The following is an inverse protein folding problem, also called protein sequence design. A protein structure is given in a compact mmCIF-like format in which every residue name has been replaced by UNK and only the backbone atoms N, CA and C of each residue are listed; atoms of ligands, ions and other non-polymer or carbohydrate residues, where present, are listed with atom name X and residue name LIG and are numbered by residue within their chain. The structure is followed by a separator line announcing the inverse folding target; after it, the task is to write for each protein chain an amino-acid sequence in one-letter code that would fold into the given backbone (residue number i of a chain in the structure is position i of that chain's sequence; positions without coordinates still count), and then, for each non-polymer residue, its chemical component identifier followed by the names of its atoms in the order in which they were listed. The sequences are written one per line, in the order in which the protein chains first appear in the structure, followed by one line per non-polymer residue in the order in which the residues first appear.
data_IF_197230287409
#
_entry.id   IF_197230287409
#
_cell.length_a   1.000
_cell.length_b   1.000
_cell.length_c   1.000
_cell.angle_alpha   90.00
_cell.angle_beta   90.00
_cell.angle_gamma   90.00
#
_symmetry.space_group_name_H-M   'P 1'
#
loop_
_entity.id
_entity.type
_entity.pdbx_description
1 polymer ?
#
# COMPACT_ATOMS: atom_id res chain seq x y z
N UNK A 1 -52.10 -51.30 -6.29
CA UNK A 1 -52.55 -49.70 -7.03
C UNK A 1 -52.96 -48.89 -5.93
N UNK A 2 -52.70 -47.73 -5.96
CA UNK A 2 -51.77 -46.53 -6.78
C UNK A 2 -49.98 -46.63 -6.66
N UNK A 3 -49.43 -46.35 -7.51
CA UNK A 3 -48.48 -45.99 -7.53
C UNK A 3 -47.51 -44.11 -7.93
N UNK A 4 -46.63 -43.54 -7.21
CA UNK A 4 -46.01 -42.89 -7.86
C UNK A 4 -46.07 -41.07 -7.59
N UNK A 5 -45.30 -40.44 -7.13
CA UNK A 5 -44.46 -39.60 -7.81
C UNK A 5 -43.38 -39.17 -6.60
N UNK A 6 -42.31 -39.74 -6.80
CA UNK A 6 -40.77 -38.44 -6.26
C UNK A 6 -40.67 -37.62 -7.69
N UNK A 7 -40.38 -36.13 -6.99
CA UNK A 7 -39.86 -35.74 -8.27
C UNK A 7 -38.20 -35.53 -8.78
N UNK A 8 -37.94 -35.59 -9.68
CA UNK A 8 -36.44 -35.67 -10.20
C UNK A 8 -35.99 -34.21 -10.16
N UNK A 9 -34.79 -34.17 -9.86
CA UNK A 9 -33.34 -33.41 -10.11
C UNK A 9 -33.63 -33.12 -11.42
N UNK A 10 -33.72 -31.50 -11.88
CA UNK A 10 -33.75 -31.33 -13.11
C UNK A 10 -31.65 -30.05 -13.16
N UNK A 11 -30.67 -31.14 -13.51
CA UNK A 11 -29.74 -30.39 -14.28
C UNK A 11 -29.66 -29.84 -15.33
N UNK A 12 -29.37 -28.72 -15.26
CA UNK A 12 -29.69 -27.49 -16.10
C UNK A 12 -28.30 -27.71 -17.03
N UNK A 13 -28.18 -28.21 -18.23
CA UNK A 13 -26.91 -28.28 -18.78
C UNK A 13 -26.42 -26.57 -19.43
N UNK A 14 -24.87 -26.80 -18.64
CA UNK A 14 -24.25 -25.18 -19.55
C UNK A 14 -23.93 -25.61 -20.68
N UNK A 15 -24.93 -25.05 -21.73
CA UNK A 15 -24.14 -25.16 -23.50
C UNK A 15 -24.64 -24.25 -24.50
N UNK A 16 -23.59 -23.25 -24.63
CA UNK A 16 -23.97 -22.44 -25.87
C UNK A 16 -25.38 -21.77 -26.37
N UNK A 17 -24.61 -20.70 -26.06
CA UNK A 17 -25.14 -19.38 -27.10
C UNK A 17 -24.11 -18.53 -27.68
N UNK A 18 -22.81 -19.02 -28.53
CA UNK A 18 -21.93 -18.33 -29.03
C UNK A 18 -22.60 -18.32 -30.60
N UNK A 19 -23.46 -17.46 -31.24
CA UNK A 19 -22.64 -16.96 -32.79
C UNK A 19 -24.09 -15.62 -33.24
N UNK A 20 -23.34 -14.60 -33.50
CA UNK A 20 -23.99 -14.04 -34.42
C UNK A 20 -24.45 -12.27 -34.06
N UNK A 21 -23.62 -11.40 -34.16
CA UNK A 21 -23.72 -9.84 -35.12
C UNK A 21 -22.47 -9.24 -35.19
N UNK A 22 -21.76 -9.81 -36.22
CA UNK A 22 -20.58 -9.26 -36.60
C UNK A 22 -21.39 -7.83 -37.41
N UNK A 23 -20.66 -6.37 -36.57
CA UNK A 23 -20.93 -5.36 -36.78
C UNK A 23 -19.76 -4.42 -36.87
N UNK A 24 -18.94 -4.16 -38.08
CA UNK A 24 -17.78 -3.55 -38.02
C UNK A 24 -17.79 -2.45 -38.24
N UNK A 25 -18.14 -1.73 -36.87
CA UNK A 25 -17.57 -0.29 -36.93
C UNK A 25 -16.31 -0.37 -36.18
N UNK A 26 -15.53 0.67 -37.38
CA UNK A 26 -14.33 1.00 -37.46
C UNK A 26 -14.03 1.94 -36.37
N UNK A 27 -13.83 2.01 -35.36
CA UNK A 27 -13.70 3.01 -34.36
C UNK A 27 -11.84 2.88 -34.41
N UNK A 28 -11.45 3.27 -34.61
CA UNK A 28 -10.02 4.13 -34.47
C UNK A 28 -9.75 3.98 -33.70
N UNK A 29 -9.15 3.35 -32.22
CA UNK A 29 -8.75 3.46 -31.28
C UNK A 29 -6.71 3.24 -31.59
N UNK A 30 -6.56 4.44 -31.41
CA UNK A 30 -5.10 4.51 -31.47
C UNK A 30 -4.02 4.53 -30.24
N UNK A 31 -5.13 4.59 -29.67
CA UNK A 31 -4.58 4.41 -28.01
C UNK A 31 -3.78 3.42 -27.33
N UNK A 32 -4.54 1.99 -27.75
CA UNK A 32 -3.37 0.66 -27.21
C UNK A 32 -2.24 0.31 -27.96
N UNK A 33 -1.95 0.06 -29.65
CA UNK A 33 -1.82 -0.02 -30.61
C UNK A 33 0.05 0.55 -30.31
N UNK A 34 -0.10 1.89 -29.91
CA UNK A 34 1.59 2.34 -30.25
C UNK A 34 2.34 2.20 -28.63
N UNK A 35 1.46 1.75 -27.04
CA UNK A 35 1.73 0.99 -26.30
C UNK A 35 3.22 -0.16 -26.72
N UNK A 36 2.36 -1.32 -27.03
CA UNK A 36 2.78 -2.37 -27.27
C UNK A 36 4.47 -2.10 -28.52
N UNK A 37 4.34 -1.00 -29.69
CA UNK A 37 5.39 -0.66 -30.62
C UNK A 37 6.18 -0.25 -29.48
N UNK A 38 6.22 0.78 -28.68
CA UNK A 38 7.50 0.90 -27.72
C UNK A 38 7.95 0.12 -27.18
N UNK A 39 7.24 -0.82 -26.33
CA UNK A 39 7.79 -1.85 -25.56
C UNK A 39 8.76 -2.58 -25.94
N UNK A 40 8.91 -2.53 -27.60
CA UNK A 40 9.57 -3.52 -28.01
C UNK A 40 11.04 -2.62 -28.41
N UNK A 41 11.14 -1.75 -28.18
CA UNK A 41 12.41 -1.01 -28.16
C UNK A 41 13.32 -1.18 -27.26
N UNK A 42 14.42 -1.47 -27.34
CA UNK A 42 15.14 -2.20 -26.33
C UNK A 42 15.82 -0.84 -26.03
N UNK A 43 16.66 0.08 -26.14
CA UNK A 43 17.23 1.36 -26.16
C UNK A 43 16.38 1.97 -25.25
N UNK A 44 16.62 2.58 -24.12
CA UNK A 44 16.03 3.29 -22.83
C UNK A 44 15.76 4.10 -23.11
N UNK A 45 16.74 5.35 -23.94
CA UNK A 45 15.91 6.28 -24.55
C UNK A 45 15.06 6.81 -25.53
N UNK A 46 15.31 5.86 -26.36
CA UNK A 46 14.57 5.49 -27.75
C UNK A 46 13.28 4.66 -26.91
N UNK A 47 12.95 3.91 -26.43
CA UNK A 47 12.08 3.96 -25.62
C UNK A 47 10.85 4.95 -24.94
N UNK A 48 12.01 5.73 -23.77
CA UNK A 48 11.33 6.94 -23.57
C UNK A 48 10.56 7.62 -24.61
N UNK A 49 11.33 8.20 -25.40
CA UNK A 49 11.17 8.88 -26.32
C UNK A 49 9.59 8.57 -27.15
N UNK A 50 9.90 7.36 -27.59
CA UNK A 50 7.93 6.85 -28.02
C UNK A 50 6.76 6.81 -27.34
N UNK A 51 6.87 6.91 -25.72
CA UNK A 51 6.42 6.77 -24.71
C UNK A 51 5.98 8.02 -24.72
N UNK A 52 6.45 9.11 -24.56
CA UNK A 52 5.93 10.60 -24.37
C UNK A 52 5.48 11.55 -25.67
N UNK A 53 6.12 10.72 -26.77
CA UNK A 53 5.29 11.09 -28.23
C UNK A 53 3.96 10.60 -28.61
N UNK A 54 3.99 9.10 -27.92
CA UNK A 54 2.18 8.25 -28.03
C UNK A 54 1.51 9.06 -27.15
N UNK A 55 1.95 9.88 -25.55
CA UNK A 55 1.52 10.30 -24.73
C UNK A 55 0.85 11.97 -25.19
N UNK A 56 1.22 12.33 -26.28
CA UNK A 56 1.22 13.92 -26.94
C UNK A 56 1.96 14.41 -26.40
N UNK A 57 3.37 14.58 -25.49
CA UNK A 57 4.53 15.44 -25.16
C UNK A 57 5.07 16.08 -25.83
N UNK A 58 5.26 17.19 -26.38
CA UNK A 58 6.11 18.04 -27.26
C UNK A 58 7.83 17.54 -26.67
N UNK A 59 8.90 16.82 -27.20
CA UNK A 59 10.27 16.87 -27.06
C UNK A 59 10.58 18.03 -27.22
N UNK A 60 11.12 18.63 -26.14
CA UNK A 60 11.91 19.86 -26.57
C UNK A 60 12.53 19.58 -27.72
N UNK A 61 12.55 20.67 -29.10
CA UNK A 61 13.89 21.03 -30.32
C UNK A 61 15.24 20.84 -29.41
N UNK A 62 16.06 20.09 -29.69
CA UNK A 62 17.59 20.01 -29.72
C UNK A 62 17.91 21.23 -31.06
N UNK A 63 18.20 22.48 -30.26
CA UNK A 63 19.02 23.48 -30.87
C UNK A 63 20.04 22.94 -31.81
N UNK A 64 19.93 23.00 -32.71
CA UNK A 64 21.16 22.27 -33.91
C UNK A 64 21.33 23.19 -34.55
N UNK A 65 22.77 23.58 -33.93
CA UNK A 65 23.65 25.00 -34.28
C UNK A 65 23.94 24.64 -36.25
N UNK A 66 24.64 25.79 -36.55
CA UNK A 66 24.54 25.45 -38.56
C UNK A 66 25.94 25.28 -38.91
N UNK A 67 26.56 23.71 -39.62
CA UNK A 67 27.91 23.44 -39.71
C UNK A 67 27.71 24.52 -40.86
N UNK A 68 28.98 25.06 -40.53
CA UNK A 68 29.75 26.44 -42.03
C UNK A 68 31.06 25.36 -42.38
N UNK A 69 31.19 25.69 -43.48
CA UNK A 69 31.95 24.86 -44.44
C UNK A 69 33.33 25.28 -44.62
N UNK A 70 34.26 24.78 -44.26
CA UNK A 70 35.55 25.23 -44.11
C UNK A 70 36.41 23.95 -44.86
N UNK A 71 36.75 24.17 -46.44
CA UNK A 71 37.41 22.94 -46.82
C UNK A 71 39.01 23.24 -46.25
N UNK A 72 39.66 22.22 -46.15
CA UNK A 72 41.12 21.63 -46.13
C UNK A 72 41.03 19.84 -46.17
N UNK A 73 42.03 19.58 -47.42
CA UNK A 73 42.84 18.17 -47.36
C UNK A 73 43.13 16.93 -46.05
N UNK A 74 42.74 15.79 -46.44
CA UNK A 74 43.33 14.90 -45.75
C UNK A 74 44.89 15.12 -44.60
N UNK A 75 44.92 15.13 -43.45
CA UNK A 75 46.13 15.40 -42.98
C UNK A 75 46.06 14.26 -41.76
N UNK A 76 46.94 13.41 -41.62
CA UNK A 76 46.97 12.25 -40.67
C UNK A 76 46.81 13.03 -39.49
N UNK A 77 45.70 11.96 -38.57
CA UNK A 77 45.64 12.54 -36.66
C UNK A 77 46.46 12.03 -36.03
N UNK A 78 47.36 13.04 -35.05
CA UNK A 78 47.70 12.99 -33.70
C UNK A 78 46.98 13.07 -32.63
N UNK A 79 46.70 12.02 -31.74
CA UNK A 79 46.05 12.27 -30.45
C UNK A 79 44.60 13.63 -29.54
N UNK A 80 43.74 13.08 -29.90
CA UNK A 80 42.47 14.24 -29.09
C UNK A 80 42.74 14.24 -27.82
N UNK A 81 42.08 15.24 -27.35
CA UNK A 81 42.29 15.63 -25.76
C UNK A 81 41.22 14.33 -25.10
N UNK A 82 41.83 14.12 -23.65
CA UNK A 82 40.64 13.39 -23.23
C UNK A 82 39.36 14.09 -22.93
N UNK A 83 38.57 14.04 -23.45
CA UNK A 83 36.75 14.20 -23.66
C UNK A 83 36.45 14.26 -21.99
N UNK A 84 36.75 15.13 -21.43
CA UNK A 84 36.39 15.01 -19.97
C UNK A 84 34.90 14.40 -19.74
N UNK A 85 34.93 13.47 -19.21
CA UNK A 85 33.88 12.45 -18.64
C UNK A 85 32.61 13.57 -18.06
N UNK A 86 31.73 13.48 -18.97
CA UNK A 86 30.25 14.08 -18.45
C UNK A 86 29.80 13.69 -17.33
N UNK A 87 29.45 14.60 -16.13
CA UNK A 87 28.92 13.37 -14.85
C UNK A 87 27.86 13.02 -15.49
N UNK A 88 28.21 10.89 -15.26
CA UNK A 88 27.33 10.58 -15.57
C UNK A 88 26.10 10.59 -14.89
N UNK A 89 24.66 10.67 -15.24
CA UNK A 89 23.60 11.20 -14.24
C UNK A 89 23.69 9.74 -13.05
N UNK A 90 23.37 9.77 -12.01
CA UNK A 90 23.46 9.17 -11.25
C UNK A 90 22.35 7.68 -11.38
N UNK A 91 22.95 6.63 -11.69
CA UNK A 91 22.21 5.59 -11.94
C UNK A 91 20.67 6.13 -10.91
N UNK A 92 19.41 5.42 -11.21
CA UNK A 92 17.90 5.87 -10.77
C UNK A 92 18.30 5.43 -9.62
N UNK A 93 18.20 5.72 -8.32
CA UNK A 93 18.54 5.15 -7.00
C UNK A 93 17.36 4.41 -6.32
N UNK A 94 17.03 3.14 -7.00
CA UNK A 94 16.10 2.21 -6.03
C UNK A 94 15.48 2.92 -4.98
N UNK A 95 14.50 3.99 -4.33
CA UNK A 95 14.21 3.83 -3.21
C UNK A 95 13.95 2.87 -2.34
N UNK A 96 14.44 3.01 -0.98
CA UNK A 96 14.17 2.07 0.04
C UNK A 96 13.03 1.92 0.40
N UNK A 97 12.77 0.88 1.05
CA UNK A 97 11.62 0.16 1.29
C UNK A 97 11.14 1.38 2.37
N UNK A 98 11.42 2.09 3.14
CA UNK A 98 11.20 3.05 4.27
C UNK A 98 11.01 4.17 3.21
N UNK A 99 11.72 4.47 2.86
CA UNK A 99 11.91 5.52 1.79
C UNK A 99 10.14 5.70 1.13
N UNK A 100 10.21 4.91 0.35
CA UNK A 100 8.87 4.64 -0.51
C UNK A 100 7.55 4.42 0.55
N UNK A 101 7.85 3.99 1.95
CA UNK A 101 6.74 3.81 2.70
C UNK A 101 6.54 5.41 3.75
N UNK A 102 7.73 6.32 4.17
CA UNK A 102 7.34 7.19 4.94
C UNK A 102 7.84 8.39 3.92
N UNK A 103 8.09 8.39 2.88
CA UNK A 103 8.51 9.52 1.87
C UNK A 103 9.82 10.12 2.50
N UNK A 104 10.73 9.49 2.22
CA UNK A 104 11.97 9.99 3.29
C UNK A 104 13.28 10.62 2.64
N UNK A 105 12.79 10.51 1.42
CA UNK A 105 13.86 11.10 0.51
C UNK A 105 12.55 12.12 -0.61
N UNK A 106 13.48 13.11 -1.37
CA UNK A 106 12.60 13.89 -1.56
C UNK A 106 12.04 13.45 -3.50
N UNK A 107 12.59 12.49 -3.82
CA UNK A 107 12.17 11.73 -5.02
C UNK A 107 11.05 10.80 -4.67
N UNK A 108 10.91 10.42 -3.30
CA UNK A 108 9.68 9.72 -2.80
C UNK A 108 8.45 10.59 -2.13
N UNK A 109 8.51 12.05 -2.63
CA UNK A 109 7.07 12.72 -2.01
C UNK A 109 6.16 12.90 -3.23
N UNK A 110 5.38 12.50 -2.61
CA UNK A 110 3.81 12.41 -3.39
C UNK A 110 2.82 13.20 -3.30
N UNK A 111 2.92 14.52 -1.90
CA UNK A 111 2.24 15.53 -1.72
C UNK A 111 0.95 14.72 -0.41
N UNK A 112 0.49 15.55 -0.19
CA UNK A 112 -0.67 15.55 0.84
C UNK A 112 -1.46 15.03 0.26
N UNK A 113 -2.77 14.21 1.00
CA UNK A 113 -4.22 13.86 0.85
C UNK A 113 -4.48 12.84 -0.05
N UNK A 114 -2.99 12.05 0.07
CA UNK A 114 -3.00 11.00 -1.40
C UNK A 114 -3.01 9.45 -0.08
N UNK A 115 -4.19 8.97 -0.61
CA UNK A 115 -4.16 7.29 0.13
C UNK A 115 -2.69 6.51 0.07
N UNK A 116 -2.22 5.67 0.94
CA UNK A 116 -0.89 4.72 0.64
C UNK A 116 -1.28 3.94 2.02
N UNK A 117 -0.86 3.02 1.65
CA UNK A 117 -0.74 1.50 2.62
C UNK A 117 0.05 2.04 3.82
N UNK A 118 -0.53 1.52 5.12
CA UNK A 118 -0.11 1.88 6.56
C UNK A 118 0.60 0.35 6.82
N UNK A 119 -0.19 -0.55 7.30
CA UNK A 119 -0.01 -1.97 7.54
C UNK A 119 -0.46 -2.96 6.62
N UNK A 120 0.29 -3.47 6.31
CA UNK A 120 -0.57 -4.74 5.45
C UNK A 120 -1.77 -4.59 5.48
N UNK A 121 -2.23 -4.96 4.41
CA UNK A 121 -3.97 -5.02 3.73
C UNK A 121 -3.88 -6.55 3.69
N UNK A 122 -4.35 -7.10 4.37
CA UNK A 122 -5.21 -8.76 3.87
C UNK A 122 -6.29 -9.10 4.00
N UNK A 123 -6.49 -10.36 3.54
CA UNK A 123 -7.87 -11.01 3.23
C UNK A 123 -7.38 -12.65 3.60
N UNK A 124 -7.72 -12.85 4.57
CA UNK A 124 -7.23 -14.76 5.46
C UNK A 124 -8.62 -15.09 5.19
N UNK A 125 -9.03 -15.97 4.39
CA UNK A 125 -9.90 -16.47 4.20
C UNK A 125 -10.43 -17.67 5.56
N UNK A 126 -9.45 -18.16 5.93
CA UNK A 126 -8.90 -19.44 6.59
C UNK A 126 -8.02 -19.09 7.91
N UNK A 127 -8.90 -18.64 8.89
CA UNK A 127 -7.71 -18.59 10.04
C UNK A 127 -8.29 -19.15 11.20
N UNK A 128 -7.08 -20.40 11.96
CA UNK A 128 -7.93 -21.54 12.48
C UNK A 128 -7.47 -20.87 14.07
N UNK A 129 -7.95 -20.94 15.00
CA UNK A 129 -7.95 -20.72 16.52
C UNK A 129 -8.11 -22.28 17.41
N UNK A 130 -7.48 -22.35 18.16
CA UNK A 130 -7.23 -23.55 19.00
C UNK A 130 -8.59 -23.66 20.12
N UNK A 131 -8.17 -22.24 20.49
CA UNK A 131 -9.25 -21.70 21.85
C UNK A 131 -9.76 -20.43 21.44
N UNK A 132 -11.10 -20.51 20.75
CA UNK A 132 -12.08 -19.20 20.50
C UNK A 132 -12.30 -18.72 21.82
N UNK A 133 -12.04 -17.44 22.32
CA UNK A 133 -12.42 -16.90 23.28
C UNK A 133 -13.73 -16.71 24.11
N UNK A 134 -14.70 -17.18 24.04
CA UNK A 134 -16.10 -16.69 24.75
C UNK A 134 -16.31 -15.92 25.57
N UNK A 135 -15.35 -15.82 27.03
CA UNK A 135 -15.39 -15.56 27.83
C UNK A 135 -15.98 -14.22 28.26
N UNK A 136 -15.79 -12.99 27.10
CA UNK A 136 -15.98 -11.63 27.08
C UNK A 136 -17.49 -11.36 27.12
N UNK A 137 -18.66 -12.53 26.41
CA UNK A 137 -19.51 -12.71 26.41
C UNK A 137 -20.15 -12.97 27.39
N UNK A 138 -19.76 -14.00 28.10
CA UNK A 138 -20.68 -14.63 29.64
C UNK A 138 -21.21 -13.51 30.02
N UNK A 139 -22.43 -13.72 30.31
CA UNK A 139 -23.75 -12.97 30.87
C UNK A 139 -24.54 -11.95 30.02
N UNK A 140 -23.52 -11.81 28.80
CA UNK A 140 -24.22 -10.57 28.26
C UNK A 140 -24.79 -11.12 27.08
N UNK A 141 -25.10 -12.18 27.02
CA UNK A 141 -25.96 -13.10 26.14
C UNK A 141 -27.18 -14.08 26.71
N UNK A 142 -28.31 -14.53 26.44
CA UNK A 142 -29.23 -15.41 27.13
C UNK A 142 -28.31 -16.81 26.85
N UNK A 143 -27.48 -17.12 26.41
CA UNK A 143 -26.47 -18.37 26.10
C UNK A 143 -25.27 -18.37 26.74
N UNK A 144 -24.73 -18.82 27.51
CA UNK A 144 -23.76 -19.56 28.20
C UNK A 144 -22.66 -19.47 27.15
N UNK A 145 -22.61 -19.76 25.97
CA UNK A 145 -21.83 -20.16 25.06
C UNK A 145 -22.57 -19.73 23.84
N UNK A 146 -21.88 -18.83 23.26
CA UNK A 146 -22.19 -17.76 21.68
C UNK A 146 -21.95 -19.09 20.35
N UNK A 147 -21.31 -20.58 20.75
CA UNK A 147 -20.99 -21.51 19.96
C UNK A 147 -19.92 -21.28 19.11
N UNK A 148 -19.19 -20.29 19.38
CA UNK A 148 -17.90 -19.80 18.31
C UNK A 148 -17.36 -21.06 17.49
N UNK A 149 -16.98 -20.91 16.09
CA UNK A 149 -16.24 -21.71 15.65
C UNK A 149 -14.97 -21.04 15.96
N UNK A 150 -13.91 -22.99 15.34
CA UNK A 150 -12.52 -22.40 15.88
C UNK A 150 -11.90 -21.91 14.33
N UNK A 151 -12.61 -22.07 13.28
CA UNK A 151 -12.49 -21.43 11.90
C UNK A 151 -12.76 -19.74 11.65
N UNK A 152 -12.55 -19.20 11.17
CA UNK A 152 -13.27 -17.68 11.05
C UNK A 152 -12.13 -17.11 10.07
N UNK A 153 -13.02 -15.86 9.41
CA UNK A 153 -11.69 -15.42 8.45
C UNK A 153 -11.78 -13.86 9.39
N UNK A 154 -10.22 -13.37 8.63
CA UNK A 154 -9.75 -12.24 9.19
C UNK A 154 -9.41 -11.36 8.21
N UNK A 155 -9.73 -9.88 8.10
CA UNK A 155 -9.65 -8.98 7.43
C UNK A 155 -8.75 -7.87 8.38
N UNK A 156 -7.66 -7.27 7.23
CA UNK A 156 -7.29 -5.96 8.08
C UNK A 156 -6.84 -4.75 6.70
N UNK A 157 -7.41 -4.20 7.01
CA UNK A 157 -7.46 -2.94 5.89
C UNK A 157 -6.41 -1.71 7.15
N UNK A 158 -5.86 -1.15 6.41
CA UNK A 158 -4.78 -0.18 6.83
C UNK A 158 -3.85 0.83 5.85
N UNK A 159 -4.49 2.33 5.79
CA UNK A 159 -4.42 2.87 5.25
C UNK A 159 -3.35 4.41 5.90
N UNK A 160 -2.69 5.38 5.04
CA UNK A 160 -2.62 6.65 5.73
C UNK A 160 -2.84 7.69 4.94
N UNK A 161 -2.77 8.82 5.22
CA UNK A 161 -2.81 9.92 4.07
C UNK A 161 -1.57 11.13 4.93
N UNK A 162 -1.10 11.53 4.31
CA UNK A 162 -0.43 12.62 4.49
C UNK A 162 -1.03 13.95 4.58
N UNK A 163 -1.02 14.37 5.72
CA UNK A 163 -1.95 15.57 6.22
C UNK A 163 -1.25 16.98 6.18
N UNK A 164 -0.30 17.36 6.35
CA UNK A 164 0.61 18.35 5.91
C UNK A 164 1.74 17.90 5.90
N UNK A 165 2.51 18.73 4.71
CA UNK A 165 3.89 18.68 4.52
C UNK A 165 4.48 19.71 5.33
N UNK A 166 5.80 19.77 5.79
CA UNK A 166 6.75 20.54 5.62
C UNK A 166 6.45 21.46 7.30
N UNK A 167 5.57 20.71 8.22
CA UNK A 167 5.01 20.89 9.48
C UNK A 167 6.33 22.06 10.27
N UNK A 168 5.67 22.86 10.73
CA UNK A 168 6.28 23.69 11.62
C UNK A 168 7.61 24.90 10.16
N UNK A 169 7.35 24.39 8.98
CA UNK A 169 8.41 25.38 8.09
C UNK A 169 9.19 24.79 7.93
N UNK A 170 9.55 23.09 8.14
CA UNK A 170 10.65 22.82 8.29
C UNK A 170 9.82 21.13 7.11
N UNK A 171 11.18 21.52 6.25
CA UNK A 171 10.46 20.06 5.07
C UNK A 171 11.13 18.97 5.38
N UNK A 172 11.69 18.40 6.74
CA UNK A 172 11.76 17.27 7.31
C UNK A 172 10.80 16.57 7.84
N UNK A 173 9.87 17.36 8.38
CA UNK A 173 8.49 16.72 9.26
C UNK A 173 6.82 17.04 8.50
N UNK A 174 7.04 15.96 9.18
CA UNK A 174 5.41 15.42 8.07
C UNK A 174 4.57 15.21 8.97
N UNK A 175 3.32 15.92 8.61
CA UNK A 175 1.90 15.09 9.63
C UNK A 175 1.60 14.51 8.79
N UNK A 176 1.53 13.12 9.42
CA UNK A 176 0.63 11.36 9.02
C UNK A 176 -0.79 11.25 9.58
N UNK A 177 -1.43 10.78 9.13
CA UNK A 177 -3.06 10.44 9.78
C UNK A 177 -2.79 8.94 9.08
N UNK A 178 -3.25 8.10 9.94
CA UNK A 178 -3.35 6.71 9.88
C UNK A 178 -4.79 6.35 9.88
N UNK A 179 -5.22 5.08 9.84
CA UNK A 179 -6.33 4.49 10.36
C UNK A 179 -6.24 2.76 9.40
N UNK A 180 -6.31 2.04 10.58
CA UNK A 180 -6.04 0.22 10.86
C UNK A 180 -7.66 -0.32 11.16
N UNK A 181 -8.18 -1.12 10.67
CA UNK A 181 -9.45 -1.50 10.76
C UNK A 181 -8.78 -3.25 10.88
N UNK A 182 -9.34 -4.10 11.97
CA UNK A 182 -8.70 -5.71 11.59
C UNK A 182 -10.12 -5.91 12.37
N UNK A 183 -10.85 -6.89 11.24
CA UNK A 183 -12.23 -7.75 11.60
C UNK A 183 -12.13 -9.51 11.50
N UNK A 184 -12.58 -10.06 12.57
CA UNK A 184 -12.70 -11.50 12.77
C UNK A 184 -14.30 -12.03 12.65
N UNK A 185 -14.54 -12.46 11.07
CA UNK A 185 -15.56 -13.19 11.13
C UNK A 185 -16.01 -14.49 11.12
N UNK A 186 -16.95 -14.94 11.52
CA UNK A 186 -17.05 -16.15 11.97
C UNK A 186 -18.25 -16.51 10.16
N UNK A 187 -17.50 -16.75 9.29
CA UNK A 187 -17.84 -16.58 7.83
C UNK A 187 -18.36 -18.04 7.37
N UNK A 188 -18.19 -18.94 8.53
CA UNK A 188 -18.74 -20.46 8.34
C UNK A 188 -19.36 -20.84 9.25
N UNK A 189 -19.96 -20.33 10.21
CA UNK A 189 -20.36 -20.47 11.46
C UNK A 189 -22.14 -20.26 11.14
N UNK A 190 -22.87 -20.84 10.27
CA UNK A 190 -24.26 -20.62 10.33
C UNK A 190 -25.05 -20.91 11.37
N UNK A 191 -24.56 -21.43 12.32
CA UNK A 191 -25.43 -21.70 13.62
C UNK A 191 -25.85 -20.47 14.73
N UNK A 192 -24.93 -19.92 14.14
CA UNK A 192 -25.33 -17.93 14.88
C UNK A 192 -25.26 -17.08 14.15
N UNK A 193 -25.74 -17.59 12.43
CA UNK A 193 -25.72 -16.45 11.01
C UNK A 193 -24.64 -15.65 10.70
N UNK A 194 -23.63 -16.28 11.33
CA UNK A 194 -21.94 -15.68 10.82
C UNK A 194 -21.67 -14.23 11.17
N UNK A 195 -21.60 -13.83 12.26
CA UNK A 195 -21.55 -12.81 12.48
C UNK A 195 -20.24 -12.59 12.57
N UNK A 196 -19.74 -10.87 12.74
CA UNK A 196 -18.53 -10.12 13.41
C UNK A 196 -18.35 -10.53 14.82
N UNK A 197 -17.56 -11.58 15.00
CA UNK A 197 -17.14 -11.68 16.40
C UNK A 197 -16.67 -10.25 17.04
N UNK A 198 -15.59 -10.15 16.45
CA UNK A 198 -14.55 -8.56 16.70
C UNK A 198 -14.31 -7.59 15.51
N UNK A 199 -13.98 -6.70 15.82
CA UNK A 199 -13.74 -5.60 14.54
C UNK A 199 -13.00 -4.76 15.61
N UNK A 200 -11.37 -4.60 15.35
CA UNK A 200 -11.20 -3.38 16.24
C UNK A 200 -10.95 -2.06 14.94
N UNK A 201 -10.85 -1.03 15.69
CA UNK A 201 -10.92 0.74 14.93
C UNK A 201 -9.47 0.85 15.87
N UNK A 202 -8.26 1.46 14.80
CA UNK A 202 -7.31 2.36 15.31
C UNK A 202 -7.33 3.05 14.19
N UNK A 203 -7.41 4.27 14.67
CA UNK A 203 -6.99 5.65 14.06
C UNK A 203 -5.60 5.91 14.92
N UNK A 204 -4.91 6.52 14.23
CA UNK A 204 -3.63 7.31 14.20
C UNK A 204 -3.06 8.66 14.11
N UNK A 205 -2.61 9.52 14.87
CA UNK A 205 -1.70 10.79 14.35
C UNK A 205 -0.17 10.63 14.54
N UNK A 206 0.31 10.68 13.35
CA UNK A 206 2.04 10.65 13.74
C UNK A 206 2.45 11.93 12.52
N UNK A 207 3.67 12.34 13.73
CA UNK A 207 4.54 13.39 13.26
C UNK A 207 5.75 12.66 13.05
N UNK A 208 6.22 12.64 11.53
CA UNK A 208 7.43 12.03 10.83
C UNK A 208 8.50 12.85 10.86
N UNK A 209 9.64 12.55 11.44
CA UNK A 209 11.07 13.56 11.30
C UNK A 209 11.88 12.58 10.41
N UNK A 210 12.08 12.96 9.27
CA UNK A 210 13.17 12.36 8.23
C UNK A 210 14.84 12.78 8.77
N UNK A 211 15.42 11.50 8.75
CA UNK A 211 16.73 11.67 9.10
C UNK A 211 17.56 11.14 8.10
N UNK A 212 18.55 11.09 8.00
CA UNK A 212 20.06 9.76 7.79
C UNK A 212 21.23 10.17 8.30
N UNK A 213 20.77 9.38 9.51
CA UNK A 213 22.47 8.80 10.42
C UNK A 213 22.77 7.86 10.19
N UNK A 214 24.48 7.76 10.52
CA UNK A 214 24.94 5.93 10.23
C UNK A 214 25.00 6.03 12.55
N UNK A 215 25.08 4.79 12.52
CA UNK A 215 25.03 4.29 13.58
C UNK A 215 25.00 2.74 13.38
N UNK A 216 26.56 2.21 13.71
CA UNK A 216 26.71 0.56 13.78
C UNK A 216 26.83 -0.10 12.63
N UNK A 217 26.63 0.76 11.57
CA UNK A 217 26.77 -0.17 10.11
C UNK A 217 24.92 0.47 9.51
N UNK A 218 23.92 0.90 10.25
CA UNK A 218 22.46 1.32 9.91
C UNK A 218 22.99 2.73 9.77
N UNK A 219 21.80 3.28 8.94
CA UNK A 219 20.83 4.48 8.37
C UNK A 219 20.06 4.43 9.29
N UNK A 220 20.01 5.45 10.31
CA UNK A 220 18.11 5.83 11.02
C UNK A 220 18.00 7.22 10.00
N UNK A 221 16.84 6.38 9.67
CA UNK A 221 16.11 6.98 8.14
C UNK A 221 14.67 8.04 8.68
N UNK A 222 14.45 7.60 9.40
CA UNK A 222 13.19 8.20 10.55
C UNK A 222 12.86 7.86 11.81
N UNK A 223 12.62 9.31 12.54
CA UNK A 223 11.97 9.26 14.02
C UNK A 223 10.67 10.15 13.87
N UNK A 224 9.25 8.83 14.55
CA UNK A 224 8.18 8.94 14.32
C UNK A 224 7.56 9.13 15.80
N UNK A 225 7.00 10.21 15.99
CA UNK A 225 5.94 10.46 17.14
C UNK A 225 4.71 10.06 17.07
N UNK A 226 3.76 9.40 17.86
CA UNK A 226 2.55 8.98 17.50
C UNK A 226 1.58 8.72 18.44
N UNK A 227 0.10 9.54 18.37
CA UNK A 227 -0.89 9.61 19.03
C UNK A 227 -1.65 8.17 18.72
N UNK A 228 -2.19 6.94 19.05
CA UNK A 228 -3.03 6.13 18.58
C UNK A 228 -4.18 5.57 19.45
N UNK A 229 -4.89 5.70 19.23
CA UNK A 229 -6.50 5.63 19.93
C UNK A 229 -6.77 3.18 18.97
N UNK A 230 -7.13 2.73 19.90
CA UNK A 230 -7.49 1.78 19.55
C UNK A 230 -8.99 1.18 20.01
N UNK A 231 -9.81 0.97 19.60
CA UNK A 231 -11.59 0.22 20.58
C UNK A 231 -12.27 -0.66 19.47
N UNK A 232 -12.73 -1.38 19.83
CA UNK A 232 -13.79 -2.32 19.45
C UNK A 232 -15.08 -1.97 18.94
N UNK A 233 -15.42 -0.28 18.86
CA UNK A 233 -16.67 0.00 18.90
C UNK A 233 -17.42 -0.67 19.83
N UNK A 234 -17.38 -1.26 20.87
CA UNK A 234 -18.64 -2.54 21.31
C UNK A 234 -19.00 -1.63 22.69
N UNK A 235 -20.55 -1.58 23.36
CA UNK A 235 -21.06 -0.56 24.64
C UNK A 235 -20.34 -1.49 25.66
N UNK A 236 -20.50 -1.41 27.04
CA UNK A 236 -20.61 -1.64 28.23
C UNK A 236 -19.43 -3.09 28.46
N UNK A 237 -19.84 -3.99 29.32
CA UNK A 237 -18.90 -4.73 28.73
C UNK A 237 -18.35 -5.48 28.18
N UNK A 238 -18.53 -5.41 26.62
CA UNK A 238 -17.96 -5.69 25.62
C UNK A 238 -16.72 -4.56 24.99
N UNK A 239 -16.92 -3.68 26.25
CA UNK A 239 -16.26 -2.63 25.27
C UNK A 239 -14.70 -2.24 25.50
N UNK A 240 -14.08 -2.52 24.34
CA UNK A 240 -12.11 -2.61 24.98
C UNK A 240 -11.97 -1.40 23.97
N UNK A 241 -11.12 -0.17 25.00
CA UNK A 241 -10.49 0.84 24.60
C UNK A 241 -9.53 1.50 25.15
N UNK A 242 -8.31 1.60 24.92
CA UNK A 242 -7.02 2.15 24.79
C UNK A 242 -6.32 3.24 24.35
N UNK A 243 -6.04 4.31 25.01
CA UNK A 243 -5.08 5.08 23.89
C UNK A 243 -3.61 4.94 24.05
N UNK A 244 -2.79 4.78 23.46
CA UNK A 244 -1.02 4.85 23.21
C UNK A 244 -0.85 6.33 22.68
N UNK A 245 0.35 6.56 23.72
CA UNK A 245 1.85 7.62 22.86
C UNK A 245 2.81 6.48 22.24
N UNK A 246 3.73 6.87 21.28
CA UNK A 246 4.63 5.96 21.07
C UNK A 246 5.87 6.97 20.04
N UNK A 247 7.14 6.15 19.91
CA UNK A 247 7.91 6.94 19.76
C UNK A 247 8.57 5.53 18.40
N UNK A 248 8.72 5.62 17.17
CA UNK A 248 9.12 4.71 16.13
C UNK A 248 10.06 5.10 15.91
N UNK A 249 11.45 4.54 15.82
CA UNK A 249 12.74 4.49 14.95
C UNK A 249 12.93 4.03 13.73
N UNK A 250 12.92 4.15 12.24
CA UNK A 250 13.53 3.05 11.49
C UNK A 250 14.71 3.19 10.92
N UNK A 251 15.73 1.96 10.88
CA UNK A 251 16.69 1.68 10.51
C UNK A 251 16.71 0.99 9.28
N UNK A 252 17.73 0.99 7.97
CA UNK A 252 18.18 0.23 7.54
C UNK A 252 19.54 -0.07 7.23
N UNK A 253 19.68 -1.19 6.97
CA UNK A 253 20.67 -2.00 6.21
C UNK A 253 21.16 -2.50 4.96
N UNK A 254 21.60 -2.38 3.51
CA UNK A 254 21.07 -2.94 2.47
C UNK A 254 19.80 -3.69 2.05
N UNK A 255 19.43 -4.56 2.45
CA UNK A 255 18.15 -5.33 2.22
C UNK A 255 16.92 -5.45 3.81
N UNK A 256 17.68 -5.03 4.74
CA UNK A 256 17.10 -5.34 5.80
C UNK A 256 16.74 -3.79 6.79
N UNK A 257 15.16 -3.92 6.96
CA UNK A 257 14.78 -2.80 7.62
C UNK A 257 14.65 -2.77 9.09
N UNK A 258 14.79 -2.38 9.85
CA UNK A 258 14.17 -2.63 11.27
C UNK A 258 13.28 -1.69 12.06
N UNK A 259 12.61 -1.98 12.62
CA UNK A 259 11.42 -0.75 13.44
C UNK A 259 11.37 -0.78 14.75
N UNK A 260 12.22 0.19 15.25
CA UNK A 260 11.97 -0.17 16.75
C UNK A 260 10.60 0.85 17.24
N UNK A 261 9.46 0.42 18.09
CA UNK A 261 8.37 1.19 18.15
C UNK A 261 8.40 0.83 19.68
N UNK A 262 8.68 1.68 20.43
CA UNK A 262 8.44 1.91 22.26
C UNK A 262 6.93 2.42 22.24
N UNK A 263 5.71 2.33 23.29
CA UNK A 263 5.05 2.45 23.51
C UNK A 263 3.88 2.55 25.45
N UNK A 264 3.35 3.69 25.32
CA UNK A 264 2.94 3.86 26.47
C UNK A 264 1.72 4.09 26.61
N UNK A 265 1.23 3.07 27.60
CA UNK A 265 -0.45 3.47 27.62
C UNK A 265 -0.98 4.62 28.69
N UNK A 266 -1.75 5.16 28.05
CA UNK A 266 -2.11 6.54 28.72
C UNK A 266 -3.37 6.11 29.72
N UNK A 267 -2.88 6.88 30.93
CA UNK A 267 -3.31 5.96 31.94
C UNK A 267 -5.09 6.62 31.88
N UNK A 268 -5.69 5.49 32.21
CA UNK A 268 -7.43 5.90 32.67
C UNK A 268 -8.10 5.98 33.53
N UNK A 269 -8.98 6.58 34.52
CA UNK A 269 -9.33 6.33 35.37
C UNK A 269 -10.14 5.12 35.44
N UNK A 270 -10.56 4.44 36.93
CA UNK A 270 -10.55 3.17 37.13
C UNK A 270 -12.05 2.93 36.44
N UNK A 271 -12.93 4.05 36.08
CA UNK A 271 -14.45 4.25 36.21
C UNK A 271 -14.31 3.82 34.42
N UNK A 272 -13.88 4.55 33.64
CA UNK A 272 -13.43 4.54 32.47
C UNK A 272 -12.59 3.71 31.93
N UNK A 273 -11.78 2.71 32.48
CA UNK A 273 -10.59 1.75 32.43
C UNK A 273 -11.47 0.38 31.59
N UNK A 274 -11.88 0.13 30.45
CA UNK A 274 -12.26 -1.38 29.71
C UNK A 274 -11.18 -2.37 29.79
N UNK A 275 -9.81 -2.03 30.04
CA UNK A 275 -9.32 -2.79 30.20
C UNK A 275 -7.89 -2.72 31.68
N UNK A 276 -8.64 -2.80 32.70
CA UNK A 276 -7.82 -2.33 33.70
C UNK A 276 -6.91 -3.74 33.86
#
# INVERSE_FOLDING_TARGET
MTVSNKAPFSTLSLALLCAGLSGASHAQTPAVADWERCSAIPADIDRLACYDQAAGKAQPEAMSAPLAEAGATPQSAPDAPAVAALPQPDEPQLLSTLSRHWELDDAAKQGAFLFRPHRPNYFLPLKYSSSPNDTPFKGTFTSPNLGLDSLETELQLSFKIKAMEGVFGHDDFDLWVGYTISSFWQAYNDTISSPFRETNYEPEAMLVWRTNYEIAGFRGRFINFGFNHQSNGRPESLSRSWNRVYAQFGFERDNLAVLIRPWYRLPESTANDDNP
#
